data_IF_602737444314
#
_entry.id   IF_602737444314
#
_cell.length_a   1.000
_cell.length_b   1.000
_cell.length_c   1.000
_cell.angle_alpha   90.00
_cell.angle_beta   90.00
_cell.angle_gamma   90.00
#
_symmetry.space_group_name_H-M   'P 1'
#
loop_
_entity.id
_entity.type
_entity.pdbx_description
1 polymer ?
#
# COMPACT_ATOMS: atom_id res chain seq x y z
N UNK A 1 54.40 68.48 -6.17
CA UNK A 1 53.63 67.94 -7.24
C UNK A 1 53.48 66.61 -6.36
N UNK A 2 52.15 66.63 -5.81
CA UNK A 2 51.40 65.88 -5.19
C UNK A 2 50.71 64.67 -5.94
N UNK A 3 50.99 63.19 -6.05
CA UNK A 3 49.73 62.12 -6.46
C UNK A 3 49.79 62.16 -5.62
N UNK A 4 47.65 61.97 -5.57
CA UNK A 4 46.75 61.05 -4.68
C UNK A 4 46.45 60.20 -5.77
N UNK A 5 46.73 58.67 -4.93
CA UNK A 5 46.24 57.27 -5.09
C UNK A 5 44.70 57.28 -4.68
N UNK A 6 43.67 57.12 -5.60
CA UNK A 6 42.40 56.55 -4.53
C UNK A 6 42.38 55.08 -4.74
N UNK A 7 42.15 54.67 -3.91
CA UNK A 7 41.99 52.97 -3.76
C UNK A 7 40.50 53.20 -4.08
N UNK A 8 40.10 52.38 -5.03
CA UNK A 8 38.84 51.47 -4.96
C UNK A 8 38.19 50.34 -4.23
N UNK A 9 38.10 50.28 -3.17
CA UNK A 9 37.35 48.83 -2.78
C UNK A 9 36.13 48.74 -3.21
N UNK A 10 36.42 47.13 -3.95
CA UNK A 10 35.42 46.61 -4.58
C UNK A 10 34.61 45.61 -3.28
N UNK A 11 33.29 45.76 -2.75
CA UNK A 11 33.11 45.73 -1.81
C UNK A 11 32.17 44.08 -2.57
N UNK A 12 32.51 42.81 -2.47
CA UNK A 12 31.43 41.57 -2.90
C UNK A 12 30.92 41.60 -2.38
N UNK A 13 29.51 41.55 -2.67
CA UNK A 13 28.39 41.29 -2.04
C UNK A 13 28.29 39.70 -2.79
N UNK A 14 28.39 38.53 -1.40
CA UNK A 14 28.45 37.06 -1.83
C UNK A 14 26.75 37.22 -1.89
N UNK A 15 26.12 36.83 -3.09
CA UNK A 15 24.37 36.68 -3.41
C UNK A 15 24.73 35.11 -2.95
N UNK A 16 24.56 34.83 -1.63
CA UNK A 16 23.45 33.49 -1.24
C UNK A 16 22.40 33.15 -2.18
N UNK A 17 22.56 32.72 -3.28
CA UNK A 17 21.43 32.10 -3.86
C UNK A 17 20.96 30.74 -2.91
N UNK A 18 19.36 31.23 -3.37
CA UNK A 18 18.32 30.03 -2.31
C UNK A 18 18.90 28.31 -2.38
N UNK A 19 18.80 27.67 -1.26
CA UNK A 19 19.58 26.70 -1.23
C UNK A 19 18.86 25.93 -1.75
N UNK A 20 19.04 25.40 -2.95
CA UNK A 20 18.20 24.24 -3.27
C UNK A 20 17.24 23.31 -2.03
N UNK A 21 16.53 23.81 -1.51
CA UNK A 21 15.48 22.63 -0.57
C UNK A 21 15.62 20.94 -0.69
N UNK A 22 16.22 20.64 -0.46
CA UNK A 22 16.61 18.72 -0.58
C UNK A 22 15.46 18.16 -0.49
N UNK A 23 15.96 17.85 -2.28
CA UNK A 23 14.40 16.99 -3.11
C UNK A 23 14.64 15.37 -2.65
N UNK A 24 13.41 15.56 -2.53
CA UNK A 24 13.77 13.61 -1.52
C UNK A 24 12.75 12.92 -2.72
N UNK A 25 13.12 11.90 -3.23
CA UNK A 25 12.54 10.65 -4.17
C UNK A 25 12.21 9.29 -3.89
N UNK A 26 10.85 8.92 -4.23
CA UNK A 26 10.47 7.36 -3.96
C UNK A 26 9.91 6.90 -4.96
N UNK A 27 9.72 5.52 -4.60
CA UNK A 27 9.21 4.54 -5.95
C UNK A 27 8.86 3.51 -5.34
N UNK A 28 6.83 2.95 -5.68
CA UNK A 28 6.66 1.46 -5.02
C UNK A 28 4.97 1.41 -5.02
N UNK A 29 4.63 1.11 -4.58
CA UNK A 29 3.30 0.75 -3.80
C UNK A 29 2.22 1.58 -4.64
N UNK A 30 1.36 1.31 -5.35
CA UNK A 30 0.03 2.23 -5.54
C UNK A 30 -1.03 1.97 -4.70
N UNK A 31 -1.03 0.97 -3.49
CA UNK A 31 -2.09 0.89 -2.31
C UNK A 31 -1.56 2.29 -2.16
N UNK A 32 -0.73 2.68 -1.15
CA UNK A 32 -0.62 4.19 -0.68
C UNK A 32 -0.72 5.20 -1.36
N UNK A 33 -0.73 5.37 -2.53
CA UNK A 33 -0.63 6.86 -3.75
C UNK A 33 -1.78 7.23 -3.23
N UNK A 34 -3.50 7.26 -3.42
CA UNK A 34 -4.15 8.11 -2.45
C UNK A 34 -3.76 8.87 -1.56
N UNK A 35 -3.02 8.66 -0.37
CA UNK A 35 -2.86 8.98 1.00
C UNK A 35 -0.96 9.67 0.81
N UNK A 36 -0.41 8.78 -0.22
CA UNK A 36 1.09 9.57 -0.65
C UNK A 36 0.79 10.63 -0.97
N UNK A 37 0.09 10.95 -2.24
CA UNK A 37 -0.10 12.24 -2.84
C UNK A 37 -0.53 13.38 -2.26
N UNK A 38 -1.93 13.26 -1.08
CA UNK A 38 -2.11 14.39 -0.46
C UNK A 38 -0.94 14.89 0.32
N UNK A 39 -0.02 13.99 1.55
CA UNK A 39 0.86 14.49 2.01
C UNK A 39 1.66 15.15 1.38
N UNK A 40 2.33 14.42 0.14
CA UNK A 40 3.48 15.24 -0.61
C UNK A 40 2.76 16.84 -0.74
N UNK A 41 1.42 17.32 -1.17
CA UNK A 41 1.21 18.27 -1.31
C UNK A 41 0.77 19.17 -0.03
N UNK A 42 0.59 18.52 1.37
CA UNK A 42 0.22 19.34 2.23
C UNK A 42 1.81 19.72 2.86
N UNK A 43 2.80 18.60 2.79
CA UNK A 43 4.15 18.84 3.37
C UNK A 43 4.31 19.89 2.43
N UNK A 44 4.82 19.85 1.07
CA UNK A 44 5.39 21.01 0.24
C UNK A 44 4.66 22.63 0.53
N UNK A 45 3.51 22.64 1.02
CA UNK A 45 3.00 23.54 1.41
C UNK A 45 2.88 24.65 2.47
N UNK A 46 3.51 23.52 3.41
CA UNK A 46 4.12 23.77 4.74
C UNK A 46 5.23 24.31 4.93
N UNK A 47 6.18 23.40 3.78
CA UNK A 47 7.53 23.05 4.55
C UNK A 47 8.49 24.10 3.39
N UNK A 48 7.69 24.00 2.18
CA UNK A 48 8.98 24.32 0.99
C UNK A 48 9.15 22.66 0.52
N UNK A 49 9.52 21.68 0.98
CA UNK A 49 10.00 20.67 0.69
C UNK A 49 9.41 19.88 -0.57
N UNK A 50 10.04 19.45 -1.34
CA UNK A 50 9.61 18.74 -2.61
C UNK A 50 9.98 16.72 -2.43
N UNK A 51 8.81 16.48 -1.96
CA UNK A 51 8.89 14.81 -2.69
C UNK A 51 8.42 14.68 -3.69
N UNK A 52 9.19 13.69 -4.58
CA UNK A 52 8.73 13.16 -5.50
C UNK A 52 8.36 11.78 -5.35
N UNK A 53 7.37 11.14 -5.76
CA UNK A 53 6.87 9.60 -5.41
C UNK A 53 6.11 9.26 -6.48
N UNK A 54 6.58 8.12 -7.13
CA UNK A 54 6.44 7.27 -8.31
C UNK A 54 5.47 5.74 -8.21
N UNK A 55 4.02 6.31 -8.16
CA UNK A 55 3.17 4.85 -7.55
C UNK A 55 3.64 3.68 -9.21
N UNK A 56 4.33 2.99 -8.92
CA UNK A 56 4.60 2.10 -10.35
C UNK A 56 4.81 0.84 -9.63
N UNK A 57 3.83 0.16 -8.55
CA UNK A 57 3.60 -0.88 -7.87
C UNK A 57 5.11 -1.13 -7.12
N UNK A 58 5.13 -2.84 -5.95
CA UNK A 58 5.39 -3.01 -4.83
C UNK A 58 6.97 -3.57 -5.37
N UNK A 59 7.12 -4.52 -6.56
CA UNK A 59 7.85 -5.02 -7.50
C UNK A 59 8.90 -3.91 -8.06
N UNK A 60 8.84 -3.15 -8.68
CA UNK A 60 9.38 -2.16 -9.03
C UNK A 60 9.93 -1.21 -8.13
N UNK A 61 9.13 -0.72 -6.96
CA UNK A 61 10.14 -0.04 -5.79
C UNK A 61 10.39 -0.48 -5.28
N UNK A 62 10.62 -1.89 -4.72
CA UNK A 62 11.64 -2.01 -4.47
C UNK A 62 12.94 -3.23 -5.26
N UNK A 63 12.85 -2.81 -6.94
CA UNK A 63 13.83 -2.70 -7.55
C UNK A 63 14.78 -1.69 -7.69
N UNK A 64 14.09 -0.24 -7.62
CA UNK A 64 14.76 1.24 -7.45
C UNK A 64 15.64 1.56 -6.12
N UNK A 65 14.63 0.76 -5.24
CA UNK A 65 15.63 0.97 -3.56
C UNK A 65 16.82 0.52 -4.24
N UNK A 66 16.69 -0.84 -4.05
CA UNK A 66 18.24 -1.98 -3.88
C UNK A 66 18.97 -1.25 -4.95
N UNK A 67 18.37 -0.70 -6.68
CA UNK A 67 19.16 0.14 -7.42
C UNK A 67 19.55 1.38 -6.83
N UNK A 68 19.40 1.66 -5.91
CA UNK A 68 19.57 2.83 -5.36
C UNK A 68 19.84 4.35 -6.26
N UNK A 69 18.47 4.21 -7.13
CA UNK A 69 17.60 5.23 -8.14
C UNK A 69 16.57 6.06 -7.39
N UNK A 70 16.31 5.73 -6.17
CA UNK A 70 15.47 6.47 -5.43
C UNK A 70 16.17 6.30 -3.83
N UNK A 71 15.80 7.53 -3.00
CA UNK A 71 15.95 7.63 -1.84
C UNK A 71 15.26 6.69 -0.72
N UNK A 72 13.66 6.08 -1.21
CA UNK A 72 13.24 5.46 -0.73
C UNK A 72 11.87 4.69 -1.38
N UNK A 73 11.78 3.37 -0.92
CA UNK A 73 11.34 1.93 -1.37
C UNK A 73 9.33 2.44 -1.19
N UNK A 74 8.62 2.08 -1.28
CA UNK A 74 7.23 1.72 -0.64
C UNK A 74 6.51 0.28 -1.24
N UNK A 75 5.95 -1.09 -0.10
CA UNK A 75 5.83 -1.83 -0.57
C UNK A 75 4.51 -2.27 0.35
N UNK A 76 3.55 -3.18 -0.26
CA UNK A 76 2.58 -3.52 0.51
C UNK A 76 3.06 -5.31 1.51
N UNK A 77 4.18 -5.77 0.42
CA UNK A 77 4.69 -7.22 0.93
C UNK A 77 6.26 -6.91 1.76
N UNK A 78 6.28 -6.87 3.14
CA UNK A 78 7.14 -6.70 3.79
C UNK A 78 8.25 -7.39 3.55
N UNK A 79 9.64 -6.90 3.26
CA UNK A 79 10.85 -7.44 3.41
C UNK A 79 11.17 -8.48 4.46
N UNK A 80 11.84 -9.84 4.08
CA UNK A 80 12.19 -10.72 5.53
C UNK A 80 13.52 -10.01 5.87
N UNK A 81 13.34 -9.94 7.54
CA UNK A 81 14.83 -9.80 8.10
C UNK A 81 16.65 -9.54 7.71
N UNK A 82 16.26 -11.40 6.88
CA UNK A 82 17.53 -11.60 6.51
C UNK A 82 17.92 -11.23 4.74
N UNK A 83 16.85 -10.50 4.11
CA UNK A 83 17.17 -10.05 3.06
C UNK A 83 17.38 -8.28 3.41
N UNK A 84 17.04 -7.83 4.39
CA UNK A 84 16.94 -6.56 4.46
C UNK A 84 18.57 -6.36 5.40
N UNK A 85 18.83 -7.17 5.90
CA UNK A 85 20.18 -7.36 6.89
C UNK A 85 21.48 -7.74 5.42
N UNK A 86 21.13 -8.37 4.38
CA UNK A 86 22.18 -8.71 3.76
C UNK A 86 21.99 -7.17 2.45
N UNK A 87 21.01 -6.79 2.62
CA UNK A 87 20.47 -5.57 1.56
C UNK A 87 21.36 -4.23 2.43
N UNK A 88 22.11 -4.32 3.19
CA UNK A 88 21.91 -3.32 4.33
C UNK A 88 20.65 -2.28 4.46
N UNK A 89 19.68 -2.53 4.32
CA UNK A 89 18.53 -1.77 4.30
C UNK A 89 17.92 -2.14 5.80
N UNK A 90 16.96 -1.47 5.93
CA UNK A 90 15.80 -1.01 6.80
C UNK A 90 14.49 -1.07 6.31
N UNK A 91 13.78 -1.33 7.29
CA UNK A 91 12.40 -1.10 6.58
C UNK A 91 11.11 -0.69 7.95
N UNK A 92 10.23 -0.02 7.99
CA UNK A 92 9.17 0.50 8.80
C UNK A 92 7.99 0.47 8.06
N UNK A 93 6.44 0.09 8.73
CA UNK A 93 5.21 0.64 8.91
C UNK A 93 4.61 1.80 8.61
N UNK A 94 4.02 2.52 7.38
CA UNK A 94 3.91 3.81 7.19
C UNK A 94 1.86 4.21 7.67
N UNK A 95 1.27 3.17 7.44
CA UNK A 95 -0.23 2.89 6.72
C UNK A 95 -0.97 1.80 6.89
N UNK A 96 -1.73 1.95 7.23
CA UNK A 96 -2.74 0.60 7.22
C UNK A 96 -3.94 0.58 6.44
N UNK A 97 -4.23 -0.36 5.34
CA UNK A 97 -5.51 -0.32 4.65
C UNK A 97 -6.01 -1.96 4.73
N UNK A 98 -7.04 -2.05 3.62
CA UNK A 98 -7.46 -3.36 2.87
C UNK A 98 -7.82 -3.23 1.52
N UNK A 99 -7.18 -4.72 0.92
CA UNK A 99 -7.25 -5.13 -0.36
C UNK A 99 -8.76 -5.62 0.09
N UNK A 100 -9.72 -5.00 -1.20
CA UNK A 100 -11.18 -5.42 -1.04
C UNK A 100 -11.65 -5.80 -2.76
N UNK A 101 -12.18 -7.08 -2.14
CA UNK A 101 -13.23 -7.76 -3.65
C UNK A 101 -14.09 -6.30 -4.18
N UNK A 102 -14.10 -6.17 -5.54
CA UNK A 102 -14.94 -5.33 -6.36
C UNK A 102 -15.36 -5.95 -7.61
N UNK A 103 -16.63 -5.88 -7.96
CA UNK A 103 -17.48 -6.05 -8.58
C UNK A 103 -18.24 -5.60 -9.54
N UNK A 104 -18.75 -5.73 -10.70
CA UNK A 104 -19.54 -4.83 -11.64
C UNK A 104 -20.64 -5.68 -12.10
N UNK A 105 -21.85 -5.75 -11.09
CA UNK A 105 -22.71 -6.66 -11.38
C UNK A 105 -24.17 -5.31 -11.03
N UNK A 106 -24.96 -5.22 -12.00
CA UNK A 106 -26.06 -4.61 -11.64
C UNK A 106 -27.49 -4.61 -10.81
N UNK A 107 -27.57 -3.86 -10.11
CA UNK A 107 -28.15 -4.34 -8.85
C UNK A 107 -27.28 -4.88 -7.79
N UNK A 108 -25.91 -4.57 -7.59
CA UNK A 108 -25.17 -5.04 -6.49
C UNK A 108 -24.78 -3.66 -5.94
N UNK A 109 -25.31 -3.17 -4.67
CA UNK A 109 -24.33 -2.76 -3.97
C UNK A 109 -23.57 -2.43 -2.96
N UNK A 110 -22.67 -1.61 -2.85
CA UNK A 110 -21.64 -2.13 -2.02
C UNK A 110 -21.80 -3.21 -0.93
N UNK A 111 -21.20 -3.95 0.17
CA UNK A 111 -21.44 -5.03 0.94
C UNK A 111 -22.94 -5.68 1.03
N UNK A 112 -23.48 -5.55 -1.01
CA UNK A 112 -24.32 -6.48 -0.72
C UNK A 112 -24.06 -8.13 -1.58
N UNK A 113 -22.74 -8.20 -1.73
CA UNK A 113 -22.01 -9.63 -1.93
C UNK A 113 -21.32 -10.13 -1.41
N UNK A 114 -21.21 -11.37 -1.20
CA UNK A 114 -20.42 -12.33 -0.21
C UNK A 114 -19.65 -12.92 0.02
N UNK A 115 -18.36 -13.01 -0.24
CA UNK A 115 -17.01 -13.96 -0.71
C UNK A 115 -17.01 -14.88 0.24
N UNK A 116 -16.36 -16.03 0.52
CA UNK A 116 -15.25 -16.86 1.39
C UNK A 116 -13.48 -16.64 0.90
N UNK A 117 -12.88 -16.91 1.49
CA UNK A 117 -11.41 -17.02 0.86
C UNK A 117 -11.64 -18.16 -0.09
N UNK A 118 -12.04 -18.96 0.09
CA UNK A 118 -12.36 -20.40 -0.94
C UNK A 118 -12.70 -20.16 -2.14
N UNK A 119 -14.12 -19.46 -1.63
CA UNK A 119 -15.15 -19.17 -2.95
C UNK A 119 -13.92 -18.23 -4.16
N UNK A 120 -13.50 -16.97 -3.35
CA UNK A 120 -12.55 -16.39 -4.17
C UNK A 120 -11.34 -17.12 -5.30
N UNK A 121 -10.72 -17.79 -4.12
CA UNK A 121 -10.08 -19.22 -5.14
C UNK A 121 -10.17 -19.66 -5.97
N UNK A 122 -11.60 -20.06 -5.80
CA UNK A 122 -12.21 -21.16 -7.19
C UNK A 122 -12.38 -20.34 -8.68
N UNK A 123 -13.06 -18.84 -7.96
CA UNK A 123 -12.99 -18.07 -9.15
C UNK A 123 -11.73 -17.46 -9.93
N UNK A 124 -10.74 -17.50 -9.22
CA UNK A 124 -9.15 -16.60 -9.59
C UNK A 124 -8.53 -18.26 -10.22
N UNK A 125 -9.17 -19.59 -9.77
CA UNK A 125 -8.70 -20.40 -10.45
C UNK A 125 -9.28 -20.88 -12.06
N UNK A 126 -10.41 -20.15 -12.26
CA UNK A 126 -11.46 -20.62 -13.40
C UNK A 126 -12.33 -21.80 -12.79
N UNK A 127 -12.59 -21.65 -11.87
CA UNK A 127 -13.53 -23.47 -11.83
C UNK A 127 -14.73 -22.70 -11.63
N UNK A 128 -15.28 -21.39 -11.25
CA UNK A 128 -16.70 -21.23 -11.05
C UNK A 128 -16.41 -20.17 -12.33
N UNK A 129 -16.96 -19.85 -13.00
CA UNK A 129 -17.20 -18.98 -14.43
C UNK A 129 -18.18 -17.93 -14.29
N UNK A 130 -19.06 -18.26 -13.89
CA UNK A 130 -20.57 -17.70 -13.89
C UNK A 130 -20.94 -17.58 -12.39
N UNK A 131 -21.71 -16.21 -12.69
CA UNK A 131 -22.15 -15.46 -11.49
C UNK A 131 -23.52 -16.23 -10.89
N UNK A 132 -24.49 -17.05 -11.62
CA UNK A 132 -25.52 -17.88 -10.99
C UNK A 132 -24.83 -18.59 -10.51
N UNK A 133 -23.64 -19.23 -10.36
CA UNK A 133 -22.91 -20.85 -9.51
C UNK A 133 -23.51 -20.95 -8.52
N UNK A 134 -24.01 -22.18 -8.15
CA UNK A 134 -24.36 -22.70 -6.87
C UNK A 134 -23.28 -22.24 -5.70
N UNK A 135 -22.56 -22.51 -6.08
CA UNK A 135 -21.38 -22.07 -4.81
C UNK A 135 -21.63 -20.23 -4.32
N UNK A 136 -21.53 -19.35 -5.26
CA UNK A 136 -22.09 -18.13 -5.05
C UNK A 136 -23.60 -17.99 -4.08
N UNK A 137 -24.10 -18.72 -4.55
CA UNK A 137 -25.74 -18.25 -4.62
C UNK A 137 -26.20 -18.84 -2.87
N UNK A 138 -25.30 -20.13 -2.74
CA UNK A 138 -25.07 -20.67 -1.43
C UNK A 138 -24.67 -20.00 0.08
N UNK A 139 -24.18 -19.05 -0.58
CA UNK A 139 -23.25 -17.93 0.73
C UNK A 139 -24.58 -16.66 0.44
N UNK A 140 -24.85 -16.06 -0.59
CA UNK A 140 -25.84 -15.11 -0.79
C UNK A 140 -26.93 -15.39 -0.88
N UNK A 141 -27.73 -16.31 0.30
CA UNK A 141 -29.45 -16.75 0.20
C UNK A 141 -29.88 -14.88 0.02
N UNK A 142 -31.25 -15.15 -1.22
CA UNK A 142 -31.97 -13.78 -1.64
C UNK A 142 -31.45 -12.75 -2.74
N UNK A 143 -29.96 -13.07 -2.87
CA UNK A 143 -29.22 -12.35 -3.98
C UNK A 143 -29.79 -12.98 -5.06
N UNK A 144 -30.21 -11.88 -6.25
CA UNK A 144 -30.79 -12.60 -7.08
C UNK A 144 -29.62 -12.75 -8.07
N UNK A 145 -28.30 -13.04 -8.73
CA UNK A 145 -27.50 -13.01 -9.48
C UNK A 145 -27.76 -13.49 -10.82
N UNK A 146 -27.44 -12.73 -11.39
CA UNK A 146 -27.36 -12.93 -13.31
C UNK A 146 -26.70 -14.36 -13.81
N UNK A 147 -27.51 -14.71 -14.78
CA UNK A 147 -26.49 -15.35 -15.53
C UNK A 147 -25.39 -14.76 -16.36
N UNK A 148 -24.47 -14.59 -15.45
CA UNK A 148 -23.54 -13.88 -16.58
C UNK A 148 -22.39 -14.23 -16.32
N UNK A 149 -21.01 -14.51 -17.63
CA UNK A 149 -19.76 -15.11 -17.17
C UNK A 149 -19.31 -14.41 -16.42
N UNK A 150 -18.37 -14.62 -15.45
CA UNK A 150 -17.41 -13.59 -14.54
C UNK A 150 -15.90 -13.43 -15.30
N UNK A 151 -15.75 -12.10 -15.72
CA UNK A 151 -14.64 -11.63 -15.97
C UNK A 151 -13.47 -11.59 -14.80
N UNK A 152 -12.50 -12.34 -14.60
CA UNK A 152 -11.47 -11.91 -13.27
C UNK A 152 -10.45 -10.92 -14.01
N UNK A 153 -10.81 -9.54 -13.17
CA UNK A 153 -9.35 -8.72 -13.37
C UNK A 153 -8.27 -8.72 -12.19
N UNK A 154 -6.87 -8.91 -12.72
CA UNK A 154 -5.97 -8.61 -11.65
C UNK A 154 -4.43 -8.02 -11.95
N UNK A 155 -3.60 -7.95 -11.51
CA UNK A 155 -2.24 -6.92 -12.08
C UNK A 155 -1.52 -7.50 -12.70
N UNK A 156 -0.96 -7.14 -13.34
CA UNK A 156 -0.14 -7.79 -14.13
C UNK A 156 1.96 -6.86 -13.95
N UNK A 157 1.48 -5.88 -13.15
CA UNK A 157 2.77 -5.65 -12.31
C UNK A 157 3.33 -6.59 -10.96
N UNK A 158 4.38 -5.74 -10.77
CA UNK A 158 4.78 -6.48 -9.18
C UNK A 158 4.47 -5.89 -8.07
N UNK A 159 3.02 -6.24 -7.50
CA UNK A 159 2.05 -5.55 -6.70
C UNK A 159 2.13 -6.09 -5.10
N UNK A 160 2.49 -5.58 -4.43
CA UNK A 160 2.02 -5.90 -3.08
C UNK A 160 0.57 -5.91 -2.34
N UNK A 161 -0.49 -5.27 -3.16
CA UNK A 161 -2.06 -5.70 -3.37
C UNK A 161 -1.77 -7.14 -3.73
N UNK A 162 -1.69 -7.56 -4.85
CA UNK A 162 -1.25 -9.00 -4.94
C UNK A 162 -0.64 -9.99 -4.28
N UNK A 163 0.04 -9.50 -3.39
CA UNK A 163 0.87 -10.49 -2.67
C UNK A 163 -0.05 -10.83 -1.81
N UNK A 164 -0.83 -9.43 -0.63
CA UNK A 164 -1.75 -9.81 0.17
C UNK A 164 -3.23 -10.28 -0.33
N UNK A 165 -3.64 -9.49 -1.37
CA UNK A 165 -4.70 -10.81 -2.11
C UNK A 165 -4.11 -12.64 -1.96
N UNK A 166 -3.19 -12.98 -2.74
CA UNK A 166 -2.73 -13.94 -3.10
C UNK A 166 -2.48 -15.01 -1.50
N UNK A 167 -1.87 -14.24 -0.71
CA UNK A 167 -1.31 -15.04 0.85
C UNK A 167 -3.04 -14.85 1.08
N UNK A 168 -3.51 -14.46 1.32
CA UNK A 168 -5.04 -14.21 1.78
C UNK A 168 -5.32 -16.12 1.26
N UNK A 169 -5.92 -15.84 -0.27
CA UNK A 169 -6.01 -17.20 -0.76
C UNK A 169 -5.18 -18.20 -0.42
N UNK A 170 -3.91 -18.00 -0.71
CA UNK A 170 -3.15 -19.16 0.06
C UNK A 170 -3.49 -19.74 1.38
N UNK A 171 -4.06 -18.85 2.28
CA UNK A 171 -4.33 -18.90 3.86
C UNK A 171 -5.33 -20.11 3.78
N UNK A 172 -6.40 -19.76 2.99
CA UNK A 172 -7.81 -19.99 2.84
C UNK A 172 -8.25 -21.17 1.92
N UNK A 173 -7.16 -21.35 0.61
CA UNK A 173 -7.62 -22.24 0.11
C UNK A 173 -6.31 -23.27 -0.14
N UNK A 174 -6.47 -24.31 -0.30
CA UNK A 174 -5.28 -25.74 -0.44
C UNK A 174 -5.04 -25.53 -1.71
N UNK A 175 -5.91 -25.65 -2.82
CA UNK A 175 -5.57 -25.70 -4.32
C UNK A 175 -5.24 -24.87 -4.72
N UNK A 176 -5.23 -23.27 -4.05
CA UNK A 176 -5.15 -21.99 -4.83
C UNK A 176 -3.49 -21.88 -4.56
N UNK A 177 -3.15 -22.43 -2.50
CA UNK A 177 -1.69 -22.45 -1.96
C UNK A 177 -0.61 -23.34 -3.17
N UNK A 178 -1.25 -24.78 -4.01
CA UNK A 178 -0.42 -25.94 -4.24
C UNK A 178 -0.51 -25.04 -6.08
N UNK A 179 -0.84 -24.44 -6.46
CA UNK A 179 -1.46 -24.69 -8.00
C UNK A 179 -0.89 -22.91 -8.28
N UNK A 180 -0.88 -21.70 -7.64
CA UNK A 180 -0.63 -20.49 -8.05
C UNK A 180 0.41 -20.12 -6.88
N UNK A 181 0.03 -20.33 -5.26
CA UNK A 181 0.79 -19.75 -3.94
C UNK A 181 1.03 -17.91 -4.08
N UNK A 182 1.87 -17.24 -3.83
CA UNK A 182 1.96 -16.26 -2.76
C UNK A 182 2.83 -15.45 -3.58
N UNK A 183 2.70 -13.94 -3.99
CA UNK A 183 4.07 -13.03 -4.13
C UNK A 183 3.18 -11.99 -4.79
N UNK A 184 4.19 -10.93 -5.05
CA UNK A 184 3.95 -9.41 -5.76
C UNK A 184 3.71 -10.11 -6.84
N UNK A 185 3.99 -11.10 -7.60
CA UNK A 185 3.69 -11.58 -9.38
C UNK A 185 3.32 -13.14 -8.95
N UNK A 186 1.93 -13.82 -9.40
CA UNK A 186 1.89 -14.86 -9.62
C UNK A 186 1.47 -15.25 -11.09
N UNK A 187 1.70 -16.75 -11.10
CA UNK A 187 1.19 -17.26 -12.73
C UNK A 187 -0.52 -17.15 -12.70
N UNK A 188 -1.24 -16.41 -13.30
CA UNK A 188 -2.41 -16.20 -12.91
C UNK A 188 -3.09 -17.12 -14.13
N UNK A 189 -4.44 -18.02 -13.50
CA UNK A 189 -4.70 -18.99 -14.39
C UNK A 189 -5.77 -18.80 -15.32
N UNK A 190 -6.29 -17.58 -14.72
CA UNK A 190 -7.39 -16.84 -15.73
C UNK A 190 -7.32 -15.54 -15.69
N UNK A 191 -8.24 -14.58 -16.44
CA UNK A 191 -8.14 -13.17 -16.46
C UNK A 191 -7.55 -12.38 -17.68
N UNK A 192 -7.94 -11.19 -16.65
CA UNK A 192 -7.15 -9.97 -17.63
C UNK A 192 -6.39 -9.31 -16.96
N UNK A 193 -5.29 -8.84 -17.26
CA UNK A 193 -4.07 -7.92 -16.44
C UNK A 193 -4.48 -6.52 -16.63
N UNK A 194 -4.06 -5.64 -15.68
CA UNK A 194 -3.69 -4.09 -15.56
C UNK A 194 -2.67 -3.51 -14.11
N UNK A 195 -2.58 -2.82 -14.82
CA UNK A 195 -1.53 -2.11 -13.91
C UNK A 195 -1.73 -1.45 -13.31
N UNK A 196 -1.43 -1.17 -11.55
CA UNK A 196 -1.80 -0.66 -10.71
C UNK A 196 -2.96 -0.83 -10.14
N UNK A 197 -3.99 0.01 -8.77
CA UNK A 197 -5.13 -0.19 -8.65
C UNK A 197 -5.88 0.68 -9.21
N UNK A 198 -5.81 1.77 -9.64
CA UNK A 198 -6.53 2.82 -10.42
C UNK A 198 -6.79 1.64 -11.99
N UNK A 199 -6.21 0.93 -12.41
CA UNK A 199 -5.79 0.51 -13.63
C UNK A 199 -6.88 -0.35 -13.84
N UNK A 200 -7.01 -1.60 -12.94
CA UNK A 200 -8.11 -2.76 -11.87
C UNK A 200 -9.17 -2.39 -12.12
N UNK A 201 -9.23 -1.09 -11.15
CA UNK A 201 -10.50 -0.35 -10.41
C UNK A 201 -11.01 0.28 -12.30
N UNK A 202 -10.24 0.27 -12.91
CA UNK A 202 -10.99 1.28 -14.47
C UNK A 202 -11.60 0.23 -15.23
N UNK A 203 -10.58 -0.65 -15.32
CA UNK A 203 -11.21 -1.80 -16.19
C UNK A 203 -12.98 -2.50 -15.59
N UNK A 204 -12.59 -3.00 -14.21
CA UNK A 204 -13.89 -3.55 -13.44
C UNK A 204 -14.56 -2.43 -13.40
N UNK A 205 -14.55 -1.04 -13.95
CA UNK A 205 -16.16 0.07 -13.91
C UNK A 205 -16.80 -0.45 -14.94
N UNK A 206 -16.00 -0.05 -16.18
CA UNK A 206 -16.34 -0.60 -17.79
C UNK A 206 -16.53 -1.93 -18.09
N UNK A 207 -16.61 -3.17 -17.37
CA UNK A 207 -16.72 -4.48 -17.66
C UNK A 207 -17.51 -4.87 -16.77
N UNK A 208 -19.00 -4.90 -17.39
CA UNK A 208 -20.14 -5.90 -16.58
C UNK A 208 -19.47 -7.21 -16.51
N UNK A 209 -20.58 -8.13 -15.38
CA UNK A 209 -19.65 -9.59 -14.79
C UNK A 209 -18.59 -9.22 -14.12
N UNK A 210 -17.58 -8.07 -14.26
CA UNK A 210 -16.07 -8.53 -13.72
C UNK A 210 -15.98 -8.45 -12.40
N UNK A 211 -14.90 -9.42 -11.63
CA UNK A 211 -14.36 -9.32 -10.67
C UNK A 211 -12.95 -8.79 -10.69
N UNK A 212 -13.03 -7.69 -9.20
CA UNK A 212 -11.25 -7.32 -9.12
C UNK A 212 -10.92 -7.30 -7.85
N UNK A 213 -9.67 -7.44 -7.61
CA UNK A 213 -9.19 -6.58 -6.20
C UNK A 213 -8.12 -5.22 -6.52
N UNK A 214 -9.00 -4.55 -5.55
CA UNK A 214 -8.10 -3.54 -5.12
C UNK A 214 -7.65 -2.59 -3.95
N UNK A 215 -6.46 -1.56 -3.15
CA UNK A 215 -6.70 -1.00 -2.23
C UNK A 215 -8.50 -0.33 -1.90
N UNK A 216 -8.70 -0.07 -0.89
CA UNK A 216 -10.48 0.59 -0.85
C UNK A 216 -10.28 1.68 -0.91
N UNK A 217 -9.53 2.52 -0.64
CA UNK A 217 -9.85 3.80 -0.91
C UNK A 217 -9.94 4.15 -2.67
N UNK A 218 -9.32 3.28 -3.49
CA UNK A 218 -9.69 3.30 -5.02
C UNK A 218 -11.41 2.90 -5.24
N UNK A 219 -11.92 2.10 -4.27
CA UNK A 219 -13.68 1.85 -4.44
C UNK A 219 -14.35 2.97 -3.60
N UNK A 220 -13.86 3.80 -3.57
CA UNK A 220 -14.16 4.74 -2.68
C UNK A 220 -14.97 5.94 -3.68
N UNK A 221 -16.34 6.41 -3.74
CA UNK A 221 -17.24 7.28 -4.53
C UNK A 221 -17.33 6.53 -6.47
N UNK A 222 -16.89 5.48 -6.53
CA UNK A 222 -17.38 4.80 -7.76
C UNK A 222 -18.64 4.58 -8.12
N UNK A 223 -19.19 4.76 -9.01
CA UNK A 223 -20.73 4.70 -8.95
C UNK A 223 -21.00 2.88 -9.31
N UNK A 224 -19.82 2.62 -11.01
CA UNK A 224 -19.80 1.12 -11.29
C UNK A 224 -19.70 0.37 -10.31
N UNK A 225 -18.95 0.24 -9.23
CA UNK A 225 -18.02 -0.46 -8.49
C UNK A 225 -19.08 -0.76 -7.10
N UNK A 226 -18.85 -2.19 -6.74
CA UNK A 226 -19.60 -3.00 -5.32
C UNK A 226 -18.30 -3.34 -4.71
N UNK A 227 -18.13 -3.27 -3.54
CA UNK A 227 -17.04 -4.05 -2.82
C UNK A 227 -17.98 -5.10 -2.00
N UNK A 228 -17.37 -6.37 -2.58
CA UNK A 228 -18.13 -7.64 -1.09
C UNK A 228 -17.44 -7.94 0.32
N UNK A 229 -18.47 -8.23 0.62
CA UNK A 229 -18.04 -8.97 2.38
C UNK A 229 -17.08 -10.03 2.64
N UNK A 230 -16.03 -9.93 3.48
CA UNK A 230 -15.17 -10.88 3.11
C UNK A 230 -15.25 -12.43 4.09
N UNK A 231 -15.04 -13.43 4.14
CA UNK A 231 -15.80 -14.40 5.40
C UNK A 231 -14.40 -13.88 6.09
N UNK A 232 -13.96 -13.74 7.42
CA UNK A 232 -12.78 -13.78 8.23
C UNK A 232 -12.31 -14.85 8.61
N UNK A 233 -11.10 -15.04 9.74
CA UNK A 233 -11.17 -16.08 10.63
C UNK A 233 -12.09 -16.75 11.36
N UNK A 234 -12.93 -15.66 12.13
CA UNK A 234 -13.55 -16.37 12.82
C UNK A 234 -15.18 -16.91 12.17
N UNK A 235 -15.69 -16.91 11.18
CA UNK A 235 -16.71 -17.39 9.90
C UNK A 235 -17.60 -15.80 10.06
N UNK A 236 -17.43 -14.82 10.73
CA UNK A 236 -18.49 -13.30 10.05
C UNK A 236 -17.95 -13.12 8.98
N UNK A 237 -18.76 -12.60 7.95
CA UNK A 237 -18.84 -11.98 6.54
C UNK A 237 -18.48 -10.23 7.14
N UNK A 238 -17.29 -9.35 7.33
CA UNK A 238 -16.97 -8.19 7.13
C UNK A 238 -16.60 -7.68 5.93
N UNK A 239 -17.20 -6.52 6.60
CA UNK A 239 -17.03 -4.75 5.10
C UNK A 239 -15.61 -4.36 5.61
N UNK A 240 -15.15 -4.15 3.95
CA UNK A 240 -13.94 -2.97 4.77
C UNK A 240 -14.46 -1.60 5.65
N UNK A 241 -13.73 -1.33 6.25
CA UNK A 241 -13.53 -0.02 7.21
C UNK A 241 -12.73 0.23 8.10
N UNK A 242 -12.07 2.05 8.06
CA UNK A 242 -11.02 1.83 9.41
C UNK A 242 -11.27 0.78 10.81
N UNK A 243 -12.83 0.67 11.31
CA UNK A 243 -13.00 -0.22 12.44
C UNK A 243 -12.58 -1.71 11.89
N UNK A 244 -12.82 -2.13 10.57
CA UNK A 244 -12.58 -3.60 10.84
C UNK A 244 -11.37 -3.46 10.67
N UNK A 245 -10.14 -3.27 9.78
CA UNK A 245 -8.77 -2.56 9.50
C UNK A 245 -8.48 -2.61 11.23
N UNK A 246 -8.63 -1.53 11.71
CA UNK A 246 -8.00 -1.56 13.39
C UNK A 246 -8.50 -2.24 13.77
N UNK A 247 -9.19 -3.30 14.17
CA UNK A 247 -9.40 -4.57 14.25
C UNK A 247 -8.67 -5.63 14.06
N UNK A 248 -8.36 -5.81 13.07
CA UNK A 248 -7.52 -6.83 12.47
C UNK A 248 -6.34 -6.22 12.71
N UNK A 249 -5.87 -5.11 12.77
CA UNK A 249 -4.22 -4.27 13.43
C UNK A 249 -4.12 -4.55 14.99
N UNK A 250 -5.22 -4.24 15.59
CA UNK A 250 -5.06 -4.99 17.11
C UNK A 250 -4.37 -5.85 17.71
N UNK A 251 -4.40 -6.71 16.72
CA UNK A 251 -3.51 -8.44 16.55
C UNK A 251 -2.12 -8.57 16.69
N UNK A 252 -1.65 -7.45 16.36
CA UNK A 252 -0.37 -7.39 15.30
C UNK A 252 0.89 -6.66 16.37
N UNK A 253 2.02 -7.90 16.51
CA UNK A 253 2.86 -7.68 17.65
C UNK A 253 4.01 -7.34 16.85
N UNK A 254 3.56 -6.04 16.44
CA UNK A 254 4.61 -4.92 16.12
C UNK A 254 6.24 -4.85 16.70
N UNK A 255 6.59 -5.12 18.24
CA UNK A 255 7.65 -5.03 18.77
C UNK A 255 8.75 -5.85 18.99
N UNK A 256 7.91 -7.27 18.63
CA UNK A 256 8.56 -8.86 18.79
C UNK A 256 8.99 -9.24 17.27
N UNK A 257 8.35 -7.92 16.35
CA UNK A 257 9.04 -8.40 15.15
C UNK A 257 10.28 -7.15 14.78
N UNK A 258 11.52 -8.33 14.40
CA UNK A 258 12.67 -7.10 13.69
C UNK A 258 12.18 -6.75 12.44
N UNK A 259 12.77 -5.42 12.63
CA UNK A 259 12.31 -4.43 11.20
C UNK A 259 10.99 -4.51 10.50
N UNK A 260 10.64 -4.95 12.05
CA UNK A 260 8.63 -4.63 11.81
C UNK A 260 8.54 -5.57 11.09
N UNK A 261 8.53 -6.74 10.76
CA UNK A 261 8.05 -7.83 9.47
C UNK A 261 6.96 -8.48 9.70
N UNK A 262 5.75 -7.78 9.36
CA UNK A 262 4.42 -8.69 9.64
C UNK A 262 3.66 -8.71 8.40
N UNK A 263 2.58 -9.73 8.39
CA UNK A 263 1.51 -9.91 7.29
C UNK A 263 0.23 -10.28 8.29
N UNK A 264 -0.79 -9.25 7.91
CA UNK A 264 -2.02 -8.92 8.49
C UNK A 264 -3.16 -10.01 7.97
N UNK A 265 -2.95 -10.45 7.20
CA UNK A 265 -4.15 -11.05 6.10
C UNK A 265 -4.80 -12.38 7.06
N UNK A 266 -6.05 -12.75 7.43
CA UNK A 266 -6.51 -13.49 8.09
C UNK A 266 -6.02 -13.74 9.00
N UNK A 267 -6.22 -12.07 9.87
CA UNK A 267 -5.64 -11.69 11.46
C UNK A 267 -7.32 -12.04 11.95
N UNK A 268 -6.67 -13.10 13.48
CA UNK A 268 -7.78 -13.48 14.50
C UNK A 268 -8.74 -12.26 14.76
N UNK A 269 -10.12 -12.42 15.02
CA UNK A 269 -10.96 -11.39 15.58
C UNK A 269 -12.11 -11.52 14.62
N UNK A 270 -13.54 -11.23 15.59
CA UNK A 270 -14.65 -11.57 15.08
C UNK A 270 -15.15 -10.59 14.02
N UNK A 271 -14.44 -8.86 14.43
CA UNK A 271 -14.32 -8.02 13.54
C UNK A 271 -13.14 -7.36 12.65
N UNK A 272 -12.12 -8.75 12.31
CA UNK A 272 -10.72 -8.36 11.73
C UNK A 272 -11.25 -8.56 10.04
N UNK A 273 -11.13 -7.35 9.35
CA UNK A 273 -11.74 -7.55 8.35
C UNK A 273 -10.17 -8.80 7.69
N UNK A 274 -10.15 -9.25 7.02
CA UNK A 274 -9.28 -10.18 6.34
C UNK A 274 -7.95 -10.14 5.81
N UNK A 275 -8.09 -9.18 4.80
CA UNK A 275 -7.31 -8.90 4.09
C UNK A 275 -6.81 -7.22 3.61
N UNK A 276 -6.33 -7.41 5.43
CA UNK A 276 -5.66 -6.11 6.09
C UNK A 276 -4.40 -6.13 5.55
N UNK A 277 -3.67 -5.03 5.07
CA UNK A 277 -2.21 -4.63 5.02
C UNK A 277 -1.91 -3.89 5.44
N UNK A 278 -0.29 -3.64 5.60
CA UNK A 278 0.26 -2.26 5.85
C UNK A 278 1.56 -2.60 4.84
N UNK A 279 1.58 -1.04 4.78
CA UNK A 279 2.74 -0.35 3.57
C UNK A 279 4.04 -0.46 4.45
N UNK A 280 4.92 -0.75 3.63
CA UNK A 280 6.13 -0.77 4.73
C UNK A 280 6.99 0.74 4.07
N UNK A 281 8.23 1.23 3.92
CA UNK A 281 8.78 2.37 3.65
C UNK A 281 10.34 1.48 3.43
N UNK A 282 10.66 1.60 2.93
CA UNK A 282 12.40 0.73 2.15
C UNK A 282 13.73 1.60 2.58
N UNK A 283 14.70 1.71 3.16
CA UNK A 283 15.53 2.63 3.10
C UNK A 283 16.93 2.09 3.61
N UNK A 284 17.87 2.73 3.14
CA UNK A 284 19.17 2.34 3.19
C UNK A 284 19.73 2.25 4.61
N UNK A 285 20.36 1.55 5.62
CA UNK A 285 20.91 2.18 7.05
C UNK A 285 21.57 2.83 6.72
N UNK A 286 22.65 2.99 5.46
CA UNK A 286 24.15 3.39 4.92
C UNK A 286 23.53 4.48 3.63
N UNK A 287 22.75 5.40 3.81
CA UNK A 287 22.62 6.03 2.79
C UNK A 287 23.60 6.14 1.56
N UNK A 288 23.45 6.97 0.55
CA UNK A 288 24.41 7.65 -0.66
C UNK A 288 24.43 9.19 -0.63
N UNK A 289 23.15 9.27 -0.23
CA UNK A 289 22.74 11.12 0.40
C UNK A 289 22.61 10.41 1.89
N UNK A 290 22.98 10.93 2.64
CA UNK A 290 22.25 11.27 3.93
C UNK A 290 20.99 12.58 4.50
N UNK A 291 21.68 13.45 3.37
CA UNK A 291 20.81 14.60 3.30
C UNK A 291 19.54 14.37 2.65
N UNK A 292 19.09 13.55 1.72
CA UNK A 292 18.43 13.54 1.25
C UNK A 292 17.58 12.30 1.82
N UNK A 293 18.28 11.49 2.31
CA UNK A 293 17.25 10.41 3.34
C UNK A 293 17.03 10.95 4.33
N UNK A 294 17.91 11.78 5.39
CA UNK A 294 16.81 12.66 5.92
C UNK A 294 15.86 13.29 5.76
N UNK A 295 15.69 14.19 4.99
CA UNK A 295 14.30 15.21 4.51
C UNK A 295 13.68 13.80 4.13
N UNK A 296 13.39 12.39 3.34
CA UNK A 296 12.49 11.61 3.46
C UNK A 296 11.89 11.03 4.99
N UNK A 297 13.09 10.96 5.78
CA UNK A 297 12.24 11.01 7.32
C UNK A 297 11.80 11.56 7.71
N UNK A 298 12.11 13.12 7.61
CA UNK A 298 11.40 14.45 8.12
C UNK A 298 9.84 14.50 7.40
N UNK A 299 9.84 14.16 6.09
CA UNK A 299 8.39 13.65 5.30
C UNK A 299 7.61 12.68 6.42
N UNK A 300 8.55 11.66 6.61
CA UNK A 300 7.61 10.70 7.18
C UNK A 300 6.86 10.71 8.82
N UNK A 301 8.14 11.54 9.10
CA UNK A 301 7.94 12.32 10.46
C UNK A 301 6.23 12.88 11.02
N UNK A 302 6.58 13.82 9.61
CA UNK A 302 5.59 14.68 9.50
C UNK A 302 3.98 13.94 9.00
N UNK A 303 4.07 12.89 8.44
CA UNK A 303 2.99 11.93 7.87
C UNK A 303 2.21 11.48 8.91
N UNK A 304 3.68 11.18 9.85
CA UNK A 304 3.29 9.98 10.87
C UNK A 304 2.29 10.85 12.18
N UNK A 305 2.96 12.14 12.09
CA UNK A 305 2.71 12.84 13.75
C UNK A 305 1.32 13.93 12.74
N UNK A 306 1.26 14.59 12.32
CA UNK A 306 0.93 15.16 10.78
C UNK A 306 -0.44 15.34 10.19
N UNK A 307 -0.02 14.24 9.55
CA UNK A 307 -0.57 13.61 8.29
C UNK A 307 -1.65 12.36 8.50
N UNK A 308 -2.19 12.20 9.92
CA UNK A 308 -2.84 11.39 9.88
C UNK A 308 -4.39 11.42 9.29
N UNK A 309 -5.04 12.87 9.98
CA UNK A 309 -6.08 13.13 9.56
C UNK A 309 -6.79 12.93 7.96
N UNK A 310 -5.71 13.05 7.11
CA UNK A 310 -5.63 13.23 5.58
C UNK A 310 -5.80 11.08 5.48
N UNK A 311 -4.93 10.35 6.15
CA UNK A 311 -5.30 8.90 6.26
C UNK A 311 -6.69 8.73 6.24
N UNK A 312 -7.08 9.08 7.56
CA UNK A 312 -8.31 8.59 8.40
C UNK A 312 -9.72 8.89 6.82
N UNK A 313 -9.27 10.38 6.30
CA UNK A 313 -10.18 10.86 5.80
C UNK A 313 -9.97 9.92 4.62
N UNK A 314 -8.98 9.29 3.85
CA UNK A 314 -8.91 8.34 2.77
C UNK A 314 -8.84 6.88 3.22
N UNK A 315 -9.59 6.88 4.57
CA UNK A 315 -10.41 5.48 4.79
C UNK A 315 -8.80 4.36 5.09
N UNK A 316 -7.76 5.39 5.48
CA UNK A 316 -6.58 4.40 5.89
C UNK A 316 -6.54 4.37 7.51
N UNK A 317 -6.11 3.41 8.37
CA UNK A 317 -5.82 3.10 9.40
C UNK A 317 -4.53 3.87 10.16
N UNK A 318 -4.03 5.00 10.72
CA UNK A 318 -3.31 5.63 11.33
C UNK A 318 -2.45 4.20 12.14
N UNK A 319 -1.22 4.60 12.50
CA UNK A 319 -0.30 3.69 13.39
C UNK A 319 -0.59 4.06 14.64
N UNK A 320 -0.68 3.48 15.60
CA UNK A 320 -0.65 3.44 17.08
C UNK A 320 0.32 4.45 17.47
N UNK A 321 0.42 5.39 18.46
CA UNK A 321 1.52 6.32 19.07
C UNK A 321 2.48 6.05 19.63
N UNK A 322 2.24 4.58 20.38
CA UNK A 322 3.28 3.88 20.62
C UNK A 322 4.39 2.54 19.79
N UNK A 323 4.12 2.82 18.13
CA UNK A 323 4.40 2.28 17.31
C UNK A 323 5.26 3.28 16.58
N UNK A 324 4.36 4.48 16.32
CA UNK A 324 5.02 5.91 16.00
C UNK A 324 6.49 5.89 16.52
N UNK A 325 6.29 6.22 17.86
CA UNK A 325 7.82 6.17 18.95
C UNK A 325 8.42 5.41 18.76
N UNK A 326 8.54 3.84 18.35
CA UNK A 326 9.33 2.86 17.98
C UNK A 326 9.67 3.32 16.69
N UNK A 327 9.28 3.37 15.56
CA UNK A 327 9.69 3.83 14.50
C UNK A 327 10.54 4.76 14.34
N UNK A 328 10.47 6.26 15.13
CA UNK A 328 11.70 6.82 15.38
C UNK A 328 12.50 6.57 16.07
N UNK A 329 12.09 5.90 17.11
CA UNK A 329 13.55 4.87 17.79
C UNK A 329 14.49 4.35 17.21
N UNK A 330 14.24 3.16 16.24
CA UNK A 330 14.73 2.66 14.90
C UNK A 330 15.64 3.70 14.07
N UNK A 331 14.52 4.55 13.34
CA UNK A 331 15.22 5.53 12.68
C UNK A 331 16.72 5.94 13.62
N UNK A 332 16.82 6.51 14.69
CA UNK A 332 18.11 7.20 15.25
C UNK A 332 18.76 6.09 15.38
N UNK A 333 18.54 4.91 15.77
CA UNK A 333 19.66 3.86 15.94
C UNK A 333 20.12 2.99 14.46
N UNK A 334 19.14 3.28 13.31
CA UNK A 334 19.21 2.43 12.19
C UNK A 334 19.97 3.19 11.33
N UNK A 335 19.70 4.36 10.63
CA UNK A 335 19.80 5.21 9.75
C UNK A 335 20.23 6.22 9.79
N UNK A 336 21.41 6.14 9.21
CA UNK A 336 22.52 7.13 9.20
C UNK A 336 22.35 8.80 8.85
N UNK A 337 22.38 9.96 9.42
CA UNK A 337 22.48 11.02 9.05
C UNK A 337 20.93 11.57 9.34
N UNK A 338 20.05 10.96 9.91
CA UNK A 338 18.56 11.57 10.80
C UNK A 338 18.99 11.69 12.04
N UNK A 339 19.06 13.26 12.63
CA UNK A 339 18.69 13.68 14.11
C UNK A 339 17.54 13.77 14.77
N UNK A 340 16.37 13.69 13.71
CA UNK A 340 15.13 13.53 14.98
C UNK A 340 14.14 15.06 14.58
#
# INVERSE_FOLDING_TARGET
MNKHAFALGFAALAFAGPVAADETSGAGSTFVYPVMAKWITDYAAQTGIKVNYEPVGSGLGIKRIKEAVVDFGATDMPLKPEELNKLGMGQFPLVIGGVVPIVNIDAIESGGIRFTGALLADIYLGKIKNWHDPAIQGINPGLKLPDLPITVVHRIDGSGTTFNWSNFLAKTSPDWKTKVGEGTMVEWPVGVGRKGNDGVASLVDVTPGSIGYIEYAFALGKKGLAFGLVQNKAGNFVGPSVETFKAAASSADWISQENFFLIMTNAPGEQSYPITAAVFILMYKQPRSPERSAAALDFFKWALESGQTQAEALSYVSLPSTLVQQIKTYWKAQIAGWKG
#
